data_IF_556204833238
#
_entry.id   IF_556204833238
#
_cell.length_a   1.000
_cell.length_b   1.000
_cell.length_c   1.000
_cell.angle_alpha   90.00
_cell.angle_beta   90.00
_cell.angle_gamma   90.00
#
_symmetry.space_group_name_H-M   'P 1'
#
loop_
_entity.id
_entity.type
_entity.pdbx_description
1 polymer ?
#
# COMPACT_ATOMS: atom_id res chain seq x y z
N UNK A 1 -17.05 6.19 16.60
CA UNK A 1 -15.96 7.00 16.06
C UNK A 1 -14.77 6.72 15.53
N UNK A 2 -14.13 6.10 16.47
CA UNK A 2 -12.76 5.36 15.81
C UNK A 2 -12.72 4.49 14.65
N UNK A 3 -13.69 3.55 14.64
CA UNK A 3 -13.85 2.34 14.31
C UNK A 3 -14.28 2.81 12.51
N UNK A 4 -15.05 3.66 12.65
CA UNK A 4 -15.62 4.18 11.29
C UNK A 4 -14.24 5.30 10.54
N UNK A 5 -13.76 5.58 11.34
CA UNK A 5 -12.52 6.25 10.64
C UNK A 5 -11.59 6.00 9.77
N UNK A 6 -11.30 4.13 10.91
CA UNK A 6 -10.19 3.43 10.71
C UNK A 6 -11.06 2.47 9.35
N UNK A 7 -11.91 2.53 9.44
CA UNK A 7 -12.79 1.73 8.14
C UNK A 7 -13.21 2.54 7.19
N UNK A 8 -13.09 3.83 7.15
CA UNK A 8 -12.92 4.78 6.16
C UNK A 8 -11.56 4.91 5.10
N UNK A 9 -10.61 4.72 6.31
CA UNK A 9 -9.01 4.84 5.98
C UNK A 9 -8.91 3.32 4.99
N UNK A 10 -9.29 2.03 5.64
CA UNK A 10 -8.80 1.04 5.00
C UNK A 10 -9.60 0.84 3.57
N UNK A 11 -10.89 1.51 3.83
CA UNK A 11 -11.48 1.54 2.09
C UNK A 11 -10.99 2.72 1.39
N UNK A 12 -10.53 3.55 1.51
CA UNK A 12 -9.95 4.73 0.84
C UNK A 12 -8.24 4.19 0.14
N UNK A 13 -7.45 3.27 0.87
CA UNK A 13 -6.48 2.32 0.56
C UNK A 13 -6.34 1.88 -0.40
N UNK A 14 -7.47 0.74 -0.24
CA UNK A 14 -8.32 0.14 -1.13
C UNK A 14 -8.29 0.10 -2.27
N UNK A 15 -9.29 1.66 -2.75
CA UNK A 15 -9.47 2.68 -3.74
C UNK A 15 -8.11 3.50 -4.51
N UNK A 16 -7.19 3.80 -3.17
CA UNK A 16 -5.98 4.04 -4.19
C UNK A 16 -5.21 2.70 -4.66
N UNK A 17 -4.73 2.11 -4.57
CA UNK A 17 -4.12 0.77 -4.97
C UNK A 17 -4.76 0.25 -5.99
N UNK A 18 -5.93 0.16 -6.22
CA UNK A 18 -6.75 -0.28 -7.40
C UNK A 18 -6.64 0.84 -8.54
N UNK A 19 -6.66 2.18 -8.27
CA UNK A 19 -6.31 3.44 -8.78
C UNK A 19 -4.63 3.87 -9.52
N UNK A 20 -4.24 3.36 -9.04
CA UNK A 20 -2.93 3.08 -9.14
C UNK A 20 -2.70 1.87 -10.36
N UNK A 21 -2.84 0.90 -9.87
CA UNK A 21 -3.28 -0.56 -10.89
C UNK A 21 -3.57 0.13 -11.71
N UNK A 22 -5.04 0.78 -12.11
CA UNK A 22 -5.42 1.49 -13.46
C UNK A 22 -4.51 2.19 -13.89
N UNK A 23 -4.20 3.07 -13.10
CA UNK A 23 -3.23 4.14 -13.87
C UNK A 23 -1.78 3.51 -14.76
N UNK A 24 -0.78 2.71 -14.11
CA UNK A 24 0.05 1.77 -14.33
C UNK A 24 -0.77 1.06 -15.47
N UNK A 25 -1.99 0.22 -15.79
CA UNK A 25 -2.13 -0.32 -16.76
C UNK A 25 -2.25 0.36 -18.20
N UNK A 26 -2.74 2.11 -17.50
CA UNK A 26 -2.93 2.61 -18.97
C UNK A 26 -1.56 3.38 -19.52
N UNK A 27 -0.64 3.81 -18.32
CA UNK A 27 0.40 4.76 -18.99
C UNK A 27 1.80 3.73 -18.47
N UNK A 28 1.98 3.09 -17.99
CA UNK A 28 3.20 1.94 -17.44
C UNK A 28 3.39 2.55 -16.08
N UNK A 29 4.32 2.07 -15.98
CA UNK A 29 5.03 2.41 -14.03
C UNK A 29 5.50 3.68 -13.99
N UNK A 30 5.02 4.62 -12.98
CA UNK A 30 5.54 5.88 -12.97
C UNK A 30 6.09 6.43 -11.41
N UNK A 31 6.57 7.25 -11.07
CA UNK A 31 7.21 7.20 -10.06
C UNK A 31 5.93 8.35 -9.10
N UNK A 32 4.85 7.50 -8.87
CA UNK A 32 3.97 8.12 -7.68
C UNK A 32 3.97 7.47 -6.49
N UNK A 33 3.52 8.46 -5.18
CA UNK A 33 3.00 7.21 -4.33
C UNK A 33 1.91 7.82 -4.09
N UNK A 34 1.30 7.14 -2.77
CA UNK A 34 0.00 7.04 -2.76
C UNK A 34 -0.56 7.19 -1.01
N UNK A 35 -1.29 8.08 -0.54
CA UNK A 35 -1.23 8.15 0.97
C UNK A 35 -3.09 8.15 1.29
N UNK A 36 -4.06 6.94 1.59
CA UNK A 36 -4.84 7.49 2.28
C UNK A 36 -5.36 7.94 3.26
N UNK A 37 -6.42 8.78 3.44
CA UNK A 37 -7.08 9.39 4.33
C UNK A 37 -8.76 8.82 4.81
N UNK A 38 -9.40 9.42 5.70
CA UNK A 38 -10.72 9.06 5.42
C UNK A 38 -11.88 9.76 4.83
N UNK A 39 -11.52 11.20 3.93
CA UNK A 39 -12.03 11.36 3.52
C UNK A 39 -11.67 11.25 1.59
N UNK A 40 -10.46 10.09 1.51
CA UNK A 40 -10.02 10.32 0.22
C UNK A 40 -8.83 9.58 0.55
N UNK A 41 -7.95 10.18 -0.82
CA UNK A 41 -6.47 10.26 -0.83
C UNK A 41 -5.56 10.84 -1.76
N UNK A 42 -4.78 10.66 -0.91
CA UNK A 42 -3.67 11.26 -1.54
C UNK A 42 -2.73 10.90 -2.82
N UNK A 43 -2.18 10.94 -4.17
CA UNK A 43 -1.70 10.78 -5.23
C UNK A 43 -0.49 12.26 -5.02
N UNK A 44 1.19 11.40 -4.75
CA UNK A 44 2.26 12.43 -5.58
C UNK A 44 2.69 11.74 -6.36
N UNK A 45 3.39 13.05 -6.68
CA UNK A 45 3.47 12.63 -8.38
C UNK A 45 3.14 13.59 -9.28
N UNK A 46 3.72 13.38 -10.91
CA UNK A 46 3.29 14.20 -12.02
C UNK A 46 1.86 13.38 -12.72
N UNK A 47 0.76 13.35 -12.28
CA UNK A 47 -0.07 12.82 -13.02
C UNK A 47 -1.53 13.84 -13.37
N UNK A 48 -1.77 13.46 -14.78
CA UNK A 48 -3.21 14.90 -15.05
C UNK A 48 -4.49 14.50 -14.21
N UNK A 49 -4.96 15.51 -14.17
CA UNK A 49 -6.11 15.52 -13.33
C UNK A 49 -7.37 14.76 -13.70
N UNK A 50 -7.56 14.94 -14.83
CA UNK A 50 -8.68 14.18 -15.52
C UNK A 50 -8.49 12.98 -15.89
N UNK A 51 -7.08 12.49 -15.76
CA UNK A 51 -6.35 11.24 -15.98
C UNK A 51 -6.69 10.43 -14.87
N UNK A 52 -6.38 11.03 -13.69
CA UNK A 52 -6.54 10.71 -12.21
C UNK A 52 -7.99 9.97 -11.99
N UNK A 53 -8.73 11.20 -12.37
CA UNK A 53 -10.24 11.31 -12.01
C UNK A 53 -10.54 9.94 -12.61
N UNK A 54 -10.53 9.86 -13.98
CA UNK A 54 -11.07 8.85 -14.89
C UNK A 54 -10.73 7.42 -13.93
N UNK A 55 -9.04 7.11 -13.93
CA UNK A 55 -8.70 6.04 -13.27
C UNK A 55 -9.59 5.93 -12.27
N UNK A 56 -9.41 6.61 -11.06
CA UNK A 56 -10.40 6.40 -9.89
C UNK A 56 -11.52 6.09 -10.03
N UNK A 57 -12.45 6.14 -11.26
CA UNK A 57 -13.76 6.31 -11.06
C UNK A 57 -13.74 4.82 -11.74
N UNK A 58 -12.96 4.16 -12.55
CA UNK A 58 -12.80 3.33 -13.20
C UNK A 58 -12.80 1.79 -12.31
N UNK A 59 -11.78 2.26 -11.24
CA UNK A 59 -10.83 1.62 -10.33
C UNK A 59 -12.26 1.15 -9.36
N UNK A 60 -12.84 2.04 -8.84
CA UNK A 60 -13.84 2.07 -7.99
C UNK A 60 -15.05 1.15 -8.79
N UNK A 61 -15.40 1.32 -9.88
CA UNK A 61 -16.80 0.51 -10.73
C UNK A 61 -15.86 -0.74 -10.58
N UNK A 62 -14.75 -1.18 -10.93
CA UNK A 62 -13.68 -2.40 -11.07
C UNK A 62 -14.28 -3.20 -9.54
N UNK A 63 -14.28 -2.51 -9.00
CA UNK A 63 -13.91 -2.84 -7.08
C UNK A 63 -15.50 -3.33 -6.70
N UNK A 64 -16.31 -2.49 -7.22
CA UNK A 64 -17.96 -2.70 -6.54
C UNK A 64 -18.48 -3.56 -7.82
N UNK A 65 -17.83 -4.17 -8.39
CA UNK A 65 -17.99 -5.23 -9.75
C UNK A 65 -17.62 -6.57 -9.32
N UNK A 66 -16.67 -6.60 -8.01
CA UNK A 66 -16.05 -7.77 -7.31
C UNK A 66 -14.55 -8.27 -7.60
N UNK A 67 -13.59 -7.08 -8.15
CA UNK A 67 -12.51 -6.99 -8.49
C UNK A 67 -11.81 -6.70 -7.06
N UNK A 68 -11.68 -7.29 -6.25
CA UNK A 68 -11.37 -6.92 -4.56
C UNK A 68 -9.68 -7.19 -4.31
N UNK A 69 -9.20 -7.80 -4.95
CA UNK A 69 -7.92 -8.02 -5.72
C UNK A 69 -7.48 -6.84 -5.68
N UNK A 70 -7.78 -5.87 -6.27
CA UNK A 70 -7.14 -4.46 -7.08
C UNK A 70 -6.86 -3.58 -5.35
N UNK A 71 -7.53 -4.47 -4.21
CA UNK A 71 -7.68 -3.37 -3.23
C UNK A 71 -6.00 -3.88 -2.88
N UNK A 72 -4.80 -4.47 -3.01
CA UNK A 72 -3.58 -5.09 -2.55
C UNK A 72 -2.58 -4.82 -3.52
N UNK A 73 -1.54 -4.21 -3.23
CA UNK A 73 -0.87 -3.84 -4.08
C UNK A 73 0.82 -4.94 -3.62
N UNK A 74 1.63 -4.82 -4.91
CA UNK A 74 2.95 -4.97 -4.51
C UNK A 74 3.97 -4.02 -3.97
N UNK A 75 3.84 -3.04 -4.35
CA UNK A 75 4.05 -1.91 -4.28
C UNK A 75 4.05 -0.79 -3.01
N UNK A 76 2.90 -1.09 -2.03
CA UNK A 76 2.49 -0.67 -1.20
C UNK A 76 3.49 -0.50 0.05
N UNK A 77 3.60 0.54 0.87
CA UNK A 77 4.03 1.14 1.50
C UNK A 77 4.14 -0.28 2.94
N UNK A 78 3.38 -0.29 3.38
CA UNK A 78 2.34 -1.85 3.96
C UNK A 78 3.80 -2.68 4.06
N UNK A 79 3.91 -3.06 2.36
CA UNK A 79 4.84 -4.25 2.28
C UNK A 79 6.57 -3.62 2.57
N UNK A 80 6.84 -2.44 2.01
CA UNK A 80 8.24 -2.21 2.99
C UNK A 80 8.25 -2.21 4.23
N UNK A 81 6.83 -1.77 5.19
CA UNK A 81 7.35 -1.90 6.48
C UNK A 81 7.60 -3.35 7.05
N UNK A 82 6.68 -4.19 6.55
CA UNK A 82 6.49 -5.50 6.62
C UNK A 82 8.19 -6.34 6.62
N UNK A 83 8.73 -5.60 5.36
CA UNK A 83 9.71 -6.45 4.70
C UNK A 83 10.90 -5.90 5.90
N UNK A 84 11.27 -4.51 6.25
CA UNK A 84 12.03 -3.71 7.08
C UNK A 84 12.19 -4.68 8.31
N UNK A 85 10.68 -4.74 8.55
CA UNK A 85 10.55 -5.27 10.45
C UNK A 85 10.69 -6.87 10.33
N UNK A 86 10.48 -7.60 9.61
CA UNK A 86 10.93 -8.71 9.41
C UNK A 86 13.05 -9.12 9.28
N UNK A 87 13.32 -8.41 8.43
CA UNK A 87 14.39 -8.53 8.58
C UNK A 87 15.24 -7.62 9.64
N UNK A 88 14.82 -6.76 10.14
CA UNK A 88 15.14 -6.37 11.25
C UNK A 88 15.15 -7.43 12.50
N UNK A 89 13.97 -7.84 12.49
CA UNK A 89 14.24 -8.57 13.54
C UNK A 89 15.31 -10.07 13.55
N UNK A 90 14.60 -10.56 11.94
CA UNK A 90 15.96 -11.85 11.06
C UNK A 90 17.32 -11.61 11.99
N UNK A 91 17.99 -10.06 11.64
CA UNK A 91 18.85 -9.92 12.26
C UNK A 91 19.18 -9.50 13.52
N UNK A 92 18.38 -9.31 14.61
CA UNK A 92 18.64 -9.23 15.94
C UNK A 92 18.63 -10.32 16.64
N UNK A 93 17.96 -11.34 16.15
CA UNK A 93 17.61 -12.95 16.51
C UNK A 93 19.10 -13.37 15.71
N UNK A 94 19.40 -13.15 15.03
CA UNK A 94 20.87 -14.01 14.80
C UNK A 94 22.23 -13.13 15.69
N UNK A 95 22.31 -12.00 15.80
CA UNK A 95 23.05 -11.42 16.48
C UNK A 95 23.08 -11.79 18.41
N UNK A 96 21.54 -11.66 19.00
CA UNK A 96 21.43 -12.52 20.11
C UNK A 96 21.46 -13.90 20.23
N UNK A 97 21.60 -14.70 19.12
CA UNK A 97 21.58 -16.14 19.30
C UNK A 97 23.35 -16.86 20.07
N UNK A 98 24.22 -16.03 19.35
CA UNK A 98 25.48 -16.45 19.17
C UNK A 98 26.57 -14.94 19.67
N UNK A 99 26.23 -14.63 20.79
CA UNK A 99 27.49 -13.64 21.35
C UNK A 99 28.81 -13.66 20.77
N UNK A 100 28.92 -15.12 20.82
CA UNK A 100 30.45 -15.61 21.01
C UNK A 100 31.14 -15.57 19.72
N UNK A 101 30.12 -15.57 18.64
CA UNK A 101 30.78 -15.94 17.34
C UNK A 101 31.74 -14.29 17.25
N UNK A 102 32.44 -14.48 15.97
CA UNK A 102 33.33 -13.04 15.30
C UNK A 102 32.06 -12.61 14.29
N UNK A 103 32.24 -11.68 14.35
CA UNK A 103 31.03 -10.57 13.78
C UNK A 103 31.29 -10.33 12.69
N UNK A 104 32.48 -10.90 11.94
CA UNK A 104 32.31 -11.40 10.46
C UNK A 104 31.19 -12.94 9.85
N UNK A 105 30.97 -13.86 10.80
CA UNK A 105 30.50 -14.89 11.06
C UNK A 105 29.02 -14.76 10.97
N UNK A 106 28.68 -13.80 12.49
CA UNK A 106 27.43 -13.39 12.46
C UNK A 106 27.37 -12.19 11.50
N UNK A 107 27.54 -11.53 10.87
CA UNK A 107 27.01 -10.27 9.68
C UNK A 107 26.46 -11.76 8.36
N UNK A 108 27.40 -12.79 7.96
CA UNK A 108 26.86 -13.91 7.14
C UNK A 108 25.55 -14.62 7.25
N UNK A 109 25.51 -15.00 8.34
CA UNK A 109 24.16 -15.14 9.16
C UNK A 109 23.03 -14.73 9.15
N UNK A 110 23.23 -13.52 9.90
CA UNK A 110 22.32 -12.23 9.31
C UNK A 110 21.88 -11.73 8.08
N UNK A 111 23.04 -11.54 7.27
CA UNK A 111 22.81 -11.67 5.94
C UNK A 111 21.40 -12.54 5.25
N UNK A 112 21.95 -13.79 5.41
CA UNK A 112 21.05 -14.98 4.83
C UNK A 112 20.01 -15.02 5.41
N UNK A 113 19.63 -14.63 6.95
CA UNK A 113 18.82 -14.56 7.38
C UNK A 113 17.46 -13.65 6.86
N UNK A 114 18.38 -12.02 6.55
CA UNK A 114 17.54 -11.06 6.00
C UNK A 114 17.12 -11.45 4.58
N UNK A 115 17.66 -12.19 3.94
CA UNK A 115 17.42 -12.67 2.52
C UNK A 115 16.10 -13.61 2.69
N UNK A 116 16.28 -14.39 3.59
CA UNK A 116 14.70 -15.38 3.79
C UNK A 116 13.85 -14.22 4.43
N UNK A 117 13.71 -13.29 5.13
CA UNK A 117 12.69 -12.93 5.99
C UNK A 117 11.94 -11.51 4.84
N UNK A 118 13.18 -10.61 3.65
CA UNK A 118 12.77 -10.35 2.42
C UNK A 118 11.82 -11.50 1.08
N UNK A 119 11.73 -12.68 1.53
CA UNK A 119 11.32 -13.57 0.87
C UNK A 119 9.48 -13.59 1.34
N UNK A 120 10.24 -14.02 2.55
CA UNK A 120 8.68 -14.30 3.14
C UNK A 120 7.91 -13.08 3.65
N UNK A 121 8.08 -11.97 3.63
CA UNK A 121 7.69 -10.87 3.58
C UNK A 121 6.88 -10.37 2.31
N UNK A 122 6.58 -11.16 1.54
CA UNK A 122 6.09 -10.75 0.57
C UNK A 122 4.73 -11.59 0.36
N UNK A 123 4.34 -12.96 0.90
CA UNK A 123 3.18 -13.06 1.31
C UNK A 123 2.35 -12.47 2.41
N UNK A 124 3.18 -12.06 3.49
CA UNK A 124 3.05 -11.57 4.61
C UNK A 124 2.21 -10.31 4.47
N UNK A 125 3.19 -9.71 3.88
CA UNK A 125 3.04 -8.14 4.00
C UNK A 125 1.49 -8.03 2.60
N UNK A 126 0.76 -9.05 1.85
CA UNK A 126 -0.09 -9.29 1.27
C UNK A 126 -1.24 -9.50 2.24
N UNK A 127 -1.09 -10.61 2.71
CA UNK A 127 -2.24 -10.91 4.08
C UNK A 127 -1.78 -9.70 5.39
N UNK A 128 -0.98 -8.96 5.46
CA UNK A 128 -1.57 -7.42 6.19
C UNK A 128 -2.35 -6.41 5.91
N UNK A 129 -1.86 -6.43 4.43
CA UNK A 129 -3.07 -5.42 3.50
C UNK A 129 -4.35 -5.74 3.45
N UNK A 130 -4.62 -6.81 2.92
CA UNK A 130 -6.01 -7.64 3.09
C UNK A 130 -6.57 -7.57 4.23
N UNK A 131 -6.24 -7.85 5.39
CA UNK A 131 -6.72 -8.23 6.41
C UNK A 131 -6.47 -6.90 7.54
N UNK A 132 -5.83 -6.05 7.61
CA UNK A 132 -5.27 -4.80 8.26
C UNK A 132 -5.46 -3.83 7.85
N UNK A 133 -4.87 -3.63 6.72
CA UNK A 133 -4.84 -1.70 5.89
C UNK A 133 -5.58 -1.66 5.30
N UNK A 134 -6.09 -2.67 4.49
CA UNK A 134 -7.06 -2.09 3.05
C UNK A 134 -8.52 -3.20 3.57
N UNK A 135 -9.62 -2.48 2.80
CA UNK A 135 -10.72 -3.78 2.63
C UNK A 135 -11.46 -3.10 1.25
N UNK A 136 -11.87 -4.36 0.55
CA UNK A 136 -11.87 -4.31 -0.70
C UNK A 136 -13.84 -3.92 -0.69
N UNK A 137 -14.42 -4.07 0.13
CA UNK A 137 -15.52 -3.67 0.24
C UNK A 137 -15.86 -2.15 0.10
N UNK A 138 -16.28 -1.43 -0.99
CA UNK A 138 -16.48 -0.57 -1.20
C UNK A 138 -17.84 -0.38 -1.71
N UNK A 139 -18.74 -0.70 -1.18
CA UNK A 139 -20.43 -0.32 -1.91
C UNK A 139 -20.69 0.77 -1.16
N UNK A 140 -21.43 1.33 -1.99
CA UNK A 140 -22.30 2.91 -1.76
C UNK A 140 -20.81 4.10 -1.39
N UNK A 141 -19.68 3.71 -1.88
CA UNK A 141 -18.82 4.56 -2.25
C UNK A 141 -18.54 5.18 -3.91
N UNK A 142 -18.45 6.67 -2.99
CA UNK A 142 -18.18 7.60 -4.93
C UNK A 142 -17.21 8.23 -4.99
N UNK A 143 -16.61 8.74 -6.12
CA UNK A 143 -15.21 9.42 -6.66
C UNK A 143 -16.28 10.53 -6.83
N UNK A 144 -15.92 11.69 -5.98
CA UNK A 144 -16.47 13.34 -5.71
C UNK A 144 -15.88 14.02 -7.13
N UNK A 145 -14.25 14.22 -6.47
CA UNK A 145 -13.44 15.22 -7.18
C UNK A 145 -12.30 14.58 -7.06
N UNK A 146 -11.06 15.51 -7.64
CA UNK A 146 -9.58 15.82 -7.64
C UNK A 146 -9.18 16.89 -7.67
N UNK A 147 -8.38 16.97 -6.40
CA UNK A 147 -8.27 18.55 -6.13
C UNK A 147 -6.64 18.11 -5.88
N UNK A 148 -6.16 19.85 -6.51
CA UNK A 148 -4.41 20.17 -6.28
C UNK A 148 -4.34 20.77 -5.12
N UNK A 149 -3.30 19.94 -4.35
CA UNK A 149 -2.97 21.33 -3.30
C UNK A 149 -1.82 22.04 -3.42
N UNK A 150 -0.90 21.00 -4.35
CA UNK A 150 0.41 21.92 -4.64
C UNK A 150 0.97 20.79 -5.85
N UNK A 151 2.02 21.56 -7.00
CA UNK A 151 2.65 20.70 -8.11
C UNK A 151 3.02 19.46 -7.70
N UNK A 152 2.28 18.76 -8.16
CA UNK A 152 2.65 16.98 -7.81
C UNK A 152 2.18 16.55 -6.42
N UNK A 153 0.90 16.99 -6.20
CA UNK A 153 0.39 16.61 -4.65
C UNK A 153 -1.42 16.98 -5.33
N UNK A 154 -1.94 15.68 -5.23
CA UNK A 154 -3.31 15.43 -5.97
C UNK A 154 -3.87 14.81 -4.85
N UNK A 155 -5.22 15.30 -4.17
CA UNK A 155 -5.93 14.58 -3.71
C UNK A 155 -7.14 14.00 -4.58
N UNK A 156 -7.38 12.74 -4.02
CA UNK A 156 -8.85 12.41 -5.03
C UNK A 156 -9.80 12.05 -3.40
N UNK A 157 -11.33 12.90 -3.49
CA UNK A 157 -12.04 13.02 -2.22
C UNK A 157 -13.24 11.93 -2.93
N UNK A 158 -13.57 11.39 -1.99
CA UNK A 158 -14.55 10.38 -1.70
C UNK A 158 -15.35 10.45 -0.82
N UNK A 159 -16.69 9.75 -1.36
CA UNK A 159 -17.85 9.96 -0.31
C UNK A 159 -18.18 8.21 -0.51
N UNK A 160 -18.98 8.26 0.92
CA UNK A 160 -19.60 7.16 1.86
C UNK A 160 -18.39 5.59 1.97
N UNK A 161 -17.15 6.70 1.87
CA UNK A 161 -16.34 5.33 2.90
C UNK A 161 -16.70 4.88 4.27
#
# INVERSE_FOLDING_TARGET
MLRGWIDAVRRNHGVEHATVAVLFSRTGPQRIAGRASADGFFILGSVDDEQLLSCAREALDRMQRGEGELAVSAHCGTNIAVTAGLSTLATMRTFAKHPERALRDRFGDAFTGSIFAIIAAQPIGRLVQRYLTTRADVAGMSIVEVRTYFPGVRKVITSGA
#
